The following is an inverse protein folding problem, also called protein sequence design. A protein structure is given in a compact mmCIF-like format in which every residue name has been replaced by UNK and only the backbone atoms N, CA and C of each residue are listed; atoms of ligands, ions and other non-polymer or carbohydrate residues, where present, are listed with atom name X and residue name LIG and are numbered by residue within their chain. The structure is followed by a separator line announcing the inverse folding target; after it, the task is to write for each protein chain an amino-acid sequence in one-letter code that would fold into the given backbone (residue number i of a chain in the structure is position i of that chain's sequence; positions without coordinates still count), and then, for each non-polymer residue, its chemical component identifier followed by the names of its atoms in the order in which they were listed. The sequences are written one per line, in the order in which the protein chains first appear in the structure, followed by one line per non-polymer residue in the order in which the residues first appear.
data_IF_762575980731
#
_entry.id   IF_762575980731
#
_cell.length_a   1.000
_cell.length_b   1.000
_cell.length_c   1.000
_cell.angle_alpha   90.00
_cell.angle_beta   90.00
_cell.angle_gamma   90.00
#
_symmetry.space_group_name_H-M   'P 1'
#
loop_
_entity.id
_entity.type
_entity.pdbx_description
1 polymer ?
#
# COMPACT_ATOMS: atom_id res chain seq x y z
N UNK A 1 -20.46 -41.06 70.28
CA UNK A 1 -20.36 -40.55 71.53
C UNK A 1 -19.24 -39.13 71.81
N UNK A 2 -19.67 -37.89 71.48
CA UNK A 2 -19.15 -37.16 72.77
C UNK A 2 -20.29 -35.54 72.05
N UNK A 3 -20.72 -34.96 72.51
CA UNK A 3 -21.85 -33.74 72.23
C UNK A 3 -21.01 -32.82 73.10
N UNK A 4 -20.91 -31.36 72.38
CA UNK A 4 -21.22 -30.14 72.52
C UNK A 4 -21.66 -29.21 71.89
N UNK A 5 -22.96 -28.34 72.80
CA UNK A 5 -23.34 -28.05 72.44
C UNK A 5 -23.55 -26.31 71.51
N UNK A 6 -23.70 -25.30 71.04
CA UNK A 6 -23.79 -24.25 70.79
C UNK A 6 -24.16 -23.33 71.56
N UNK A 7 -23.09 -22.09 71.42
CA UNK A 7 -23.11 -20.68 72.28
C UNK A 7 -24.37 -19.59 71.33
N UNK A 8 -25.31 -19.15 71.50
CA UNK A 8 -26.29 -18.30 70.21
C UNK A 8 -25.17 -17.28 70.77
N UNK A 9 -25.00 -15.83 70.25
CA UNK A 9 -24.35 -14.36 70.35
C UNK A 9 -25.78 -13.90 69.33
N UNK A 10 -26.72 -13.53 70.14
CA UNK A 10 -27.39 -12.50 69.68
C UNK A 10 -26.67 -11.28 69.40
N UNK A 11 -26.63 -10.85 68.43
CA UNK A 11 -25.96 -8.72 67.81
C UNK A 11 -27.32 -8.50 67.84
N UNK A 12 -28.16 -7.52 68.77
CA UNK A 12 -29.27 -6.99 68.46
C UNK A 12 -28.97 -5.82 67.13
N UNK A 13 -29.80 -5.61 66.16
CA UNK A 13 -30.47 -5.05 65.10
C UNK A 13 -29.46 -3.73 65.37
N UNK A 14 -29.03 -3.21 64.59
CA UNK A 14 -28.36 -1.99 64.59
C UNK A 14 -28.33 -1.74 62.72
N UNK A 15 -29.75 -0.91 62.71
CA UNK A 15 -29.92 0.00 61.45
C UNK A 15 -29.97 -0.28 60.07
N UNK A 16 -31.33 -0.62 59.04
CA UNK A 16 -30.64 -0.91 57.65
C UNK A 16 -30.06 0.22 57.14
N UNK A 17 -28.55 0.57 56.93
CA UNK A 17 -28.97 1.47 55.77
C UNK A 17 -29.03 0.94 55.07
N UNK A 18 -30.37 1.82 54.45
CA UNK A 18 -30.51 2.22 52.78
C UNK A 18 -29.72 2.63 52.09
N UNK A 19 -29.13 1.71 51.56
CA UNK A 19 -28.16 1.78 50.04
C UNK A 19 -29.18 1.14 49.29
N UNK A 20 -29.87 1.88 48.59
CA UNK A 20 -31.03 1.75 47.29
C UNK A 20 -30.18 2.14 46.21
N UNK A 21 -29.01 1.35 45.92
CA UNK A 21 -28.45 1.27 44.63
C UNK A 21 -27.84 -0.88 44.39
N UNK A 22 -28.88 -1.03 43.65
CA UNK A 22 -28.22 -2.30 43.13
C UNK A 22 -26.79 -2.04 43.11
N UNK A 23 -26.06 -2.88 43.82
CA UNK A 23 -24.80 -3.46 43.31
C UNK A 23 -24.40 -3.82 41.50
N UNK A 24 -24.47 -3.01 40.74
CA UNK A 24 -24.99 -3.53 39.59
C UNK A 24 -23.12 -3.72 39.40
N UNK A 25 -23.02 -4.96 39.19
CA UNK A 25 -22.13 -5.76 38.73
C UNK A 25 -21.88 -5.56 37.22
N UNK A 26 -21.26 -4.47 37.34
CA UNK A 26 -20.97 -3.91 35.91
C UNK A 26 -19.57 -5.38 35.92
N UNK A 27 -20.19 -6.20 34.69
CA UNK A 27 -19.42 -7.35 34.43
C UNK A 27 -18.09 -6.55 33.33
N UNK A 28 -17.18 -6.04 33.92
CA UNK A 28 -16.33 -5.93 32.81
C UNK A 28 -15.91 -7.12 33.23
N UNK A 29 -15.00 -7.10 31.61
CA UNK A 29 -14.72 -8.60 30.87
C UNK A 29 -13.61 -9.68 31.46
N UNK A 30 -13.75 -9.52 32.52
CA UNK A 30 -12.78 -10.11 33.93
C UNK A 30 -12.11 -11.59 32.87
N UNK A 31 -12.48 -12.41 32.12
CA UNK A 31 -12.21 -13.45 31.55
C UNK A 31 -11.79 -13.52 30.28
N UNK A 32 -10.36 -13.83 29.80
CA UNK A 32 -9.78 -14.50 28.71
C UNK A 32 -10.66 -14.78 27.77
N UNK A 33 -11.70 -16.21 28.46
CA UNK A 33 -12.52 -16.51 27.66
C UNK A 33 -13.76 -16.07 26.92
N UNK A 34 -13.91 -14.75 27.54
CA UNK A 34 -15.25 -13.77 27.12
C UNK A 34 -14.75 -12.59 26.14
N UNK A 35 -13.49 -12.18 26.74
CA UNK A 35 -12.43 -11.39 25.28
C UNK A 35 -12.09 -12.23 24.66
N UNK A 36 -11.89 -13.73 24.14
CA UNK A 36 -11.14 -14.44 23.33
C UNK A 36 -12.68 -14.42 22.39
N UNK A 37 -14.00 -14.71 22.82
CA UNK A 37 -14.68 -15.00 22.22
C UNK A 37 -15.45 -13.29 21.55
N UNK A 38 -15.63 -12.48 21.57
CA UNK A 38 -15.74 -11.59 21.23
C UNK A 38 -14.95 -11.07 20.10
N UNK A 39 -13.43 -11.33 20.17
CA UNK A 39 -12.76 -10.95 19.21
C UNK A 39 -12.83 -12.10 18.33
N UNK A 40 -13.14 -13.05 18.16
CA UNK A 40 -13.24 -14.34 17.18
C UNK A 40 -13.38 -13.74 16.31
N UNK A 41 -12.68 -14.07 15.18
CA UNK A 41 -13.09 -13.82 13.68
C UNK A 41 -13.64 -15.17 13.08
N UNK A 42 -13.97 -15.50 11.82
CA UNK A 42 -14.16 -16.11 11.42
C UNK A 42 -13.25 -16.42 9.84
N UNK A 43 -12.80 -18.12 9.95
CA UNK A 43 -12.75 -18.05 8.95
C UNK A 43 -12.61 -17.66 7.42
N UNK A 44 -11.48 -17.94 6.57
CA UNK A 44 -11.81 -17.37 5.34
C UNK A 44 -12.88 -18.91 4.58
N UNK A 45 -13.82 -18.01 3.59
CA UNK A 45 -14.74 -19.27 3.24
C UNK A 45 -13.81 -20.52 2.49
N UNK A 46 -12.72 -20.17 1.89
CA UNK A 46 -12.05 -21.64 1.71
C UNK A 46 -11.34 -22.59 1.92
N UNK A 47 -11.73 -22.47 3.89
CA UNK A 47 -11.06 -23.11 4.14
C UNK A 47 -12.82 -24.37 5.03
N UNK A 48 -13.63 -23.89 4.55
CA UNK A 48 -14.67 -24.49 4.85
C UNK A 48 -15.18 -25.80 3.64
N UNK A 49 -14.72 -27.03 4.54
CA UNK A 49 -14.93 -28.53 3.43
C UNK A 49 -16.29 -28.43 2.73
N UNK A 50 -15.98 -28.42 1.29
CA UNK A 50 -17.09 -28.54 0.39
C UNK A 50 -18.10 -30.33 0.17
N UNK A 51 -16.90 -30.72 -0.02
CA UNK A 51 -16.33 -32.23 0.06
C UNK A 51 -15.62 -33.48 0.83
N UNK A 52 -16.44 -34.37 1.23
CA UNK A 52 -16.10 -35.36 2.36
C UNK A 52 -14.83 -36.01 2.04
N UNK A 53 -14.34 -36.12 0.39
CA UNK A 53 -13.13 -36.77 -0.02
C UNK A 53 -12.03 -35.08 0.03
N UNK A 54 -10.99 -36.06 0.02
CA UNK A 54 -9.81 -34.72 -0.14
C UNK A 54 -9.75 -34.49 -1.18
N UNK A 55 -9.54 -32.99 -1.40
CA UNK A 55 -8.98 -32.64 -2.72
C UNK A 55 -7.90 -31.74 -2.56
N UNK A 56 -7.36 -30.83 -3.72
CA UNK A 56 -6.67 -29.67 -3.39
C UNK A 56 -7.21 -28.43 -3.81
N UNK A 57 -7.18 -27.62 -3.43
CA UNK A 57 -7.76 -26.58 -3.55
C UNK A 57 -6.71 -25.54 -3.70
N UNK A 58 -6.89 -24.53 -4.98
CA UNK A 58 -6.21 -23.31 -4.76
C UNK A 58 -6.26 -21.89 -4.66
N UNK A 59 -6.03 -21.62 -2.82
CA UNK A 59 -6.29 -20.19 -2.51
C UNK A 59 -5.14 -19.62 -2.74
N UNK A 60 -5.27 -18.23 -3.71
CA UNK A 60 -4.72 -17.14 -3.40
C UNK A 60 -4.56 -16.50 -2.30
N UNK A 61 -3.91 -16.23 -1.49
CA UNK A 61 -3.92 -14.89 -0.33
C UNK A 61 -3.78 -14.10 -0.87
N UNK A 62 -5.35 -12.95 -0.73
CA UNK A 62 -5.11 -11.63 -0.62
C UNK A 62 -4.27 -10.70 0.09
N UNK A 63 -2.61 -11.24 -0.36
CA UNK A 63 -1.38 -10.34 0.49
C UNK A 63 -0.71 -10.20 -0.58
N UNK A 64 0.50 -9.18 -0.08
CA UNK A 64 1.79 -9.07 -0.80
C UNK A 64 2.43 -10.46 -1.13
N UNK A 65 2.77 -10.71 -2.53
CA UNK A 65 4.05 -11.75 -2.64
C UNK A 65 5.33 -11.38 -1.52
N UNK A 66 5.56 -12.37 -0.79
CA UNK A 66 7.40 -12.45 -0.81
C UNK A 66 8.34 -12.19 -1.80
N UNK A 67 9.79 -12.12 -1.28
CA UNK A 67 10.93 -11.46 -2.25
C UNK A 67 11.26 -13.12 -2.68
N UNK A 68 10.95 -14.23 -2.11
CA UNK A 68 11.20 -15.58 -2.79
C UNK A 68 10.08 -15.90 -3.91
N UNK A 69 8.74 -15.02 -4.08
CA UNK A 69 8.15 -15.65 -5.51
C UNK A 69 8.77 -15.10 -6.68
N UNK A 70 9.31 -15.61 -7.01
CA UNK A 70 10.75 -14.85 -8.18
C UNK A 70 9.66 -15.02 -9.56
N UNK A 71 9.05 -13.35 -9.83
CA UNK A 71 8.58 -13.45 -11.12
C UNK A 71 9.24 -14.25 -12.52
N UNK A 72 8.30 -14.73 -13.24
CA UNK A 72 9.29 -15.84 -14.68
C UNK A 72 10.43 -14.56 -15.28
N UNK A 73 10.40 -13.63 -15.63
CA UNK A 73 11.47 -12.84 -16.36
C UNK A 73 12.39 -12.87 -15.35
N UNK A 74 12.78 -13.59 -13.98
CA UNK A 74 14.08 -13.36 -13.01
C UNK A 74 14.33 -14.90 -13.22
N UNK A 75 13.63 -15.69 -13.43
CA UNK A 75 14.31 -16.92 -13.68
C UNK A 75 15.06 -17.58 -14.91
N UNK A 76 16.03 -18.43 -14.54
CA UNK A 76 17.47 -18.69 -15.57
C UNK A 76 16.41 -19.54 -16.63
N UNK A 77 16.84 -19.01 -18.11
CA UNK A 77 16.26 -20.24 -19.64
C UNK A 77 16.25 -21.32 -18.93
N UNK A 78 16.85 -22.20 -18.43
CA UNK A 78 16.71 -23.68 -18.28
C UNK A 78 15.77 -24.24 -17.09
N UNK A 79 15.37 -22.84 -16.40
CA UNK A 79 14.52 -22.82 -15.14
C UNK A 79 13.12 -24.42 -15.65
N UNK A 80 13.28 -24.99 -15.08
CA UNK A 80 11.46 -26.23 -15.21
C UNK A 80 10.43 -25.29 -14.81
N UNK A 81 10.56 -24.57 -13.79
CA UNK A 81 9.00 -23.41 -12.97
C UNK A 81 8.95 -22.52 -13.94
N UNK A 82 9.30 -22.13 -15.06
CA UNK A 82 8.76 -21.21 -15.94
C UNK A 82 7.79 -21.88 -16.88
N UNK A 83 8.15 -23.18 -17.36
CA UNK A 83 6.73 -24.36 -17.99
C UNK A 83 5.22 -24.29 -17.34
N UNK A 84 5.73 -24.47 -15.40
CA UNK A 84 4.91 -25.00 -14.74
C UNK A 84 4.29 -23.82 -14.71
N UNK A 85 4.70 -22.33 -14.19
CA UNK A 85 4.03 -21.09 -14.36
C UNK A 85 3.42 -20.67 -15.63
N UNK A 86 3.73 -20.61 -16.49
CA UNK A 86 3.21 -20.43 -18.08
C UNK A 86 1.80 -21.25 -18.24
N UNK A 87 2.11 -22.39 -17.77
CA UNK A 87 0.74 -23.47 -17.53
C UNK A 87 -0.70 -23.14 -16.83
N UNK A 88 0.38 -22.79 -15.60
CA UNK A 88 -0.85 -21.87 -14.60
C UNK A 88 -1.32 -20.96 -14.65
N UNK A 89 -1.00 -20.29 -15.50
CA UNK A 89 -1.15 -18.83 -16.10
C UNK A 89 -2.18 -18.82 -16.64
N UNK A 90 -1.98 -19.35 -17.50
CA UNK A 90 -3.04 -19.93 -18.86
C UNK A 90 -4.08 -20.52 -18.12
N UNK A 91 -3.97 -21.26 -17.63
CA UNK A 91 -5.08 -22.41 -16.94
C UNK A 91 -6.18 -20.90 -16.03
N UNK A 92 -5.43 -20.54 -15.11
CA UNK A 92 -6.16 -19.39 -14.19
C UNK A 92 -6.82 -18.35 -15.21
N UNK A 93 -6.10 -17.48 -15.83
CA UNK A 93 -6.50 -16.81 -16.74
C UNK A 93 -7.81 -17.01 -17.65
N UNK A 94 -7.67 -18.21 -18.31
CA UNK A 94 -8.69 -18.51 -18.67
C UNK A 94 -9.87 -19.55 -18.31
N UNK A 95 -10.01 -18.99 -16.69
CA UNK A 95 -10.68 -19.54 -15.64
C UNK A 95 -11.30 -18.46 -15.16
N UNK A 96 -10.37 -17.11 -14.81
CA UNK A 96 -11.09 -15.56 -14.69
C UNK A 96 -12.10 -15.27 -15.88
N UNK A 97 -11.60 -15.47 -16.72
CA UNK A 97 -12.48 -15.08 -18.18
C UNK A 97 -13.73 -15.31 -18.77
N UNK A 98 -14.15 -16.51 -17.85
CA UNK A 98 -15.34 -17.09 -18.20
C UNK A 98 -16.19 -16.17 -17.73
N UNK A 99 -17.05 -16.27 -18.56
CA UNK A 99 -18.57 -14.89 -18.39
C UNK A 99 -19.87 -15.36 -17.39
N UNK A 100 -19.12 -16.64 -16.73
CA UNK A 100 -20.57 -17.32 -15.73
C UNK A 100 -20.34 -16.48 -15.11
N UNK A 101 -21.33 -15.75 -14.83
CA UNK A 101 -21.98 -14.90 -13.49
C UNK A 101 -22.03 -16.05 -12.56
N UNK A 102 -21.46 -15.67 -11.07
CA UNK A 102 -21.45 -16.81 -10.09
C UNK A 102 -23.28 -16.79 -9.81
N UNK A 103 -24.31 -17.44 -9.12
CA UNK A 103 -25.37 -17.63 -9.05
C UNK A 103 -25.70 -16.75 -8.01
N UNK A 104 -24.97 -16.02 -6.87
CA UNK A 104 -24.75 -15.06 -6.04
C UNK A 104 -25.04 -13.66 -6.63
N UNK A 105 -24.84 -13.78 -7.65
CA UNK A 105 -24.81 -12.23 -8.60
C UNK A 105 -26.05 -12.14 -9.78
N UNK A 106 -27.06 -13.00 -9.23
CA UNK A 106 -28.13 -13.20 -10.77
C UNK A 106 -29.30 -12.03 -10.00
N UNK A 107 -29.72 -11.63 -10.84
CA UNK A 107 -30.91 -10.51 -11.06
C UNK A 107 -32.07 -10.87 -9.12
N UNK A 108 -31.96 -10.37 -8.70
CA UNK A 108 -32.67 -10.30 -7.52
C UNK A 108 -31.93 -10.88 -5.89
N UNK A 109 -30.59 -10.92 -6.22
CA UNK A 109 -29.66 -10.90 -5.19
C UNK A 109 -29.65 -9.89 -4.31
N UNK A 110 -28.68 -9.38 -3.73
CA UNK A 110 -28.42 -8.47 -2.32
C UNK A 110 -27.03 -7.46 -3.37
N UNK A 111 -26.01 -8.74 -3.95
CA UNK A 111 -24.75 -8.01 -5.16
C UNK A 111 -25.19 -8.13 -6.25
N UNK A 112 -26.63 -7.66 -6.63
CA UNK A 112 -27.04 -7.55 -8.04
C UNK A 112 -27.43 -6.18 -7.71
N UNK A 113 -26.67 -4.99 -8.94
CA UNK A 113 -26.90 -3.73 -8.23
C UNK A 113 -27.35 -2.93 -10.32
N UNK A 114 -28.85 -2.91 -10.37
CA UNK A 114 -29.61 -2.61 -11.59
C UNK A 114 -28.85 -1.37 -11.76
N UNK A 115 -28.49 -1.08 -13.25
CA UNK A 115 -27.80 0.00 -14.07
C UNK A 115 -28.06 1.50 -14.05
N UNK A 116 -27.78 1.75 -12.97
CA UNK A 116 -28.37 3.45 -13.57
C UNK A 116 -27.68 4.12 -14.67
N UNK A 117 -27.87 5.02 -15.49
CA UNK A 117 -27.34 5.31 -16.53
C UNK A 117 -25.73 5.86 -16.23
N UNK A 118 -24.95 5.33 -17.24
CA UNK A 118 -23.35 5.65 -17.13
C UNK A 118 -23.08 6.83 -16.89
N UNK A 119 -22.64 7.39 -16.03
CA UNK A 119 -22.21 8.61 -16.15
C UNK A 119 -20.36 8.41 -16.74
N UNK A 120 -19.78 9.51 -17.83
CA UNK A 120 -18.57 9.37 -18.06
C UNK A 120 -17.35 9.46 -17.32
N UNK A 121 -17.67 10.10 -15.78
CA UNK A 121 -16.57 10.15 -14.95
C UNK A 121 -16.40 9.18 -13.60
N UNK A 122 -17.55 7.89 -13.74
CA UNK A 122 -17.21 7.19 -13.04
C UNK A 122 -17.93 5.66 -13.96
N UNK A 123 -17.04 5.29 -14.07
CA UNK A 123 -17.91 3.60 -14.29
C UNK A 123 -18.36 3.21 -13.08
N UNK A 124 -19.45 3.10 -12.72
CA UNK A 124 -20.20 2.10 -11.52
C UNK A 124 -20.19 0.59 -12.09
N UNK A 125 -19.40 -0.32 -11.23
CA UNK A 125 -20.18 -1.81 -11.07
C UNK A 125 -21.17 -1.99 -11.58
N UNK A 126 -22.06 -3.09 -12.34
CA UNK A 126 -22.81 -3.03 -11.94
C UNK A 126 -23.52 -4.18 -10.57
N UNK A 127 -22.30 -4.57 -10.06
CA UNK A 127 -22.56 -5.53 -9.23
C UNK A 127 -21.41 -4.98 -7.52
N UNK A 128 -21.77 -4.93 -6.47
CA UNK A 128 -20.51 -4.77 -5.69
C UNK A 128 -19.38 -6.03 -5.63
N UNK A 129 -19.44 -6.20 -6.75
CA UNK A 129 -18.58 -7.56 -7.16
C UNK A 129 -16.98 -6.80 -7.49
N UNK A 130 -15.89 -7.11 -7.70
CA UNK A 130 -14.50 -6.63 -8.59
C UNK A 130 -14.86 -6.76 -9.72
N UNK A 131 -14.61 -5.82 -10.35
CA UNK A 131 -14.53 -5.57 -11.89
C UNK A 131 -13.32 -6.77 -12.62
N UNK A 132 -14.13 -7.07 -13.75
CA UNK A 132 -13.95 -8.55 -14.49
C UNK A 132 -12.24 -8.24 -15.22
N UNK A 133 -10.89 -8.71 -14.43
CA UNK A 133 -10.14 -8.71 -14.79
C UNK A 133 -9.83 -8.53 -16.51
N UNK A 134 -9.50 -7.34 -16.86
CA UNK A 134 -9.40 -7.01 -18.11
C UNK A 134 -7.63 -6.84 -18.44
N UNK A 135 -7.36 -7.24 -19.85
CA UNK A 135 -6.19 -7.62 -20.24
C UNK A 135 -5.25 -5.68 -20.66
N UNK A 136 -6.10 -4.69 -20.12
CA UNK A 136 -5.86 -3.61 -19.89
C UNK A 136 -4.47 -3.24 -19.13
N UNK A 137 -3.55 -2.60 -18.61
CA UNK A 137 -2.77 -2.84 -17.68
C UNK A 137 -3.09 -1.61 -17.07
N UNK A 138 -3.11 -1.26 -15.59
CA UNK A 138 -3.43 0.42 -14.91
C UNK A 138 -2.70 1.45 -15.75
N UNK A 139 -3.46 2.49 -15.50
CA UNK A 139 -2.68 3.98 -16.10
C UNK A 139 -1.33 3.84 -15.18
N UNK A 140 -0.57 4.91 -16.39
CA UNK A 140 0.68 4.63 -15.80
C UNK A 140 1.06 5.97 -14.83
N UNK A 141 1.42 5.70 -13.28
CA UNK A 141 1.82 6.72 -12.66
C UNK A 141 2.85 7.95 -13.40
N UNK A 142 3.83 7.64 -14.57
CA UNK A 142 4.33 8.40 -15.20
C UNK A 142 4.21 8.47 -16.20
N UNK A 143 3.76 8.98 -17.32
CA UNK A 143 3.95 8.77 -18.82
C UNK A 143 4.82 8.51 -19.31
N UNK A 144 5.01 7.42 -20.31
CA UNK A 144 6.21 7.50 -20.87
C UNK A 144 6.99 8.02 -21.64
N UNK A 145 8.27 8.37 -21.92
CA UNK A 145 9.21 9.37 -22.72
C UNK A 145 10.24 8.58 -23.25
N UNK A 146 9.98 9.16 -24.62
CA UNK A 146 11.07 8.68 -25.70
C UNK A 146 12.33 9.67 -25.60
N UNK A 147 13.05 8.71 -25.19
CA UNK A 147 14.67 9.07 -24.75
C UNK A 147 15.42 9.41 -26.38
N UNK A 148 15.24 10.77 -26.33
CA UNK A 148 16.32 11.34 -27.54
C UNK A 148 17.75 11.91 -27.57
N UNK A 149 18.79 10.87 -29.10
CA UNK A 149 19.81 11.16 -28.59
C UNK A 149 20.41 12.24 -30.13
N UNK A 150 19.85 13.42 -30.15
CA UNK A 150 20.10 14.00 -31.52
C UNK A 150 21.28 15.13 -31.28
N UNK A 151 22.26 14.89 -30.06
CA UNK A 151 23.04 16.18 -30.10
C UNK A 151 23.94 15.63 -30.11
N UNK A 152 25.25 16.52 -31.11
CA UNK A 152 26.72 15.78 -31.43
C UNK A 152 28.00 16.30 -30.59
N UNK A 153 28.90 15.86 -30.64
CA UNK A 153 30.16 16.32 -30.29
C UNK A 153 30.16 17.76 -29.93
N UNK A 154 29.71 18.83 -31.41
CA UNK A 154 29.96 20.04 -31.35
C UNK A 154 28.86 21.03 -30.44
N UNK A 155 27.67 20.62 -30.67
CA UNK A 155 26.85 21.06 -29.46
C UNK A 155 27.17 20.94 -28.11
N UNK A 156 27.82 19.36 -27.53
CA UNK A 156 28.15 19.35 -26.49
C UNK A 156 29.24 20.51 -26.36
N UNK A 157 30.12 20.76 -26.86
CA UNK A 157 31.30 21.78 -26.49
C UNK A 157 30.62 23.56 -26.76
N UNK A 158 29.81 23.54 -27.28
CA UNK A 158 28.77 24.77 -27.25
C UNK A 158 27.84 24.93 -26.15
N UNK A 159 27.35 23.91 -25.38
CA UNK A 159 26.81 24.19 -24.46
C UNK A 159 27.58 24.26 -23.06
N UNK A 160 28.81 23.37 -23.19
CA UNK A 160 30.11 23.74 -22.36
C UNK A 160 30.46 25.37 -22.13
N UNK A 161 30.52 25.87 -23.48
CA UNK A 161 31.14 27.15 -23.82
C UNK A 161 30.70 28.52 -22.92
N UNK A 162 29.08 28.10 -23.47
CA UNK A 162 28.31 28.66 -22.87
C UNK A 162 28.34 28.81 -21.73
N UNK A 163 27.81 27.91 -20.78
CA UNK A 163 27.69 27.76 -19.71
C UNK A 163 29.06 28.02 -18.85
N UNK A 164 30.32 28.33 -19.34
CA UNK A 164 31.24 28.62 -18.39
C UNK A 164 31.35 30.25 -18.81
N UNK A 165 31.17 30.45 -19.72
CA UNK A 165 30.39 32.06 -20.10
C UNK A 165 30.05 32.69 -19.06
N UNK A 166 28.93 32.04 -19.36
CA UNK A 166 27.34 33.35 -18.15
C UNK A 166 26.26 32.06 -17.73
N UNK A 167 26.99 31.91 -16.62
CA UNK A 167 26.06 30.78 -16.14
C UNK A 167 24.82 30.77 -15.15
N UNK A 168 24.79 32.49 -15.24
CA UNK A 168 23.67 33.08 -14.83
C UNK A 168 22.62 33.73 -15.71
N UNK A 169 22.86 33.89 -16.79
CA UNK A 169 22.26 34.14 -18.35
C UNK A 169 21.77 32.11 -18.39
N UNK A 170 22.94 31.79 -18.81
CA UNK A 170 22.80 30.02 -19.91
C UNK A 170 22.80 28.99 -18.43
N UNK A 171 21.35 29.28 -17.85
CA UNK A 171 20.81 28.04 -17.47
C UNK A 171 20.49 26.80 -17.79
N UNK A 172 20.50 25.73 -16.81
CA UNK A 172 20.17 24.34 -17.76
C UNK A 172 18.99 24.45 -18.68
N UNK A 173 18.25 25.28 -17.91
CA UNK A 173 16.32 25.07 -18.57
C UNK A 173 16.43 26.01 -19.75
N UNK A 174 17.57 27.47 -20.05
CA UNK A 174 17.83 28.01 -21.17
C UNK A 174 18.48 26.88 -21.94
N UNK A 175 19.24 26.40 -21.85
CA UNK A 175 20.03 25.28 -22.45
C UNK A 175 19.70 24.24 -23.07
N UNK A 176 18.53 23.92 -22.20
CA UNK A 176 18.05 22.43 -22.67
C UNK A 176 16.57 22.85 -23.63
N UNK A 177 15.81 24.06 -23.72
CA UNK A 177 15.35 25.09 -24.57
C UNK A 177 15.91 24.82 -26.38
N UNK A 178 17.17 25.56 -25.90
CA UNK A 178 18.06 25.77 -26.92
C UNK A 178 18.27 24.45 -27.58
N UNK A 179 18.87 23.74 -27.53
CA UNK A 179 19.30 22.26 -27.80
C UNK A 179 17.99 21.20 -27.59
N UNK A 180 17.03 21.74 -27.38
CA UNK A 180 16.10 20.62 -27.32
C UNK A 180 15.57 19.36 -26.18
N UNK A 181 16.76 19.69 -25.68
CA UNK A 181 17.51 18.35 -24.65
C UNK A 181 17.06 18.05 -23.12
N UNK A 182 16.97 17.11 -22.35
CA UNK A 182 16.56 17.05 -20.95
C UNK A 182 17.69 17.79 -20.45
N UNK A 183 17.08 18.76 -19.07
CA UNK A 183 17.66 19.46 -18.15
C UNK A 183 18.65 18.82 -17.33
N UNK A 184 18.31 17.69 -17.47
CA UNK A 184 19.31 16.43 -16.78
C UNK A 184 20.73 16.11 -17.46
N UNK A 185 20.50 16.17 -18.66
CA UNK A 185 21.15 15.85 -19.56
C UNK A 185 22.28 17.17 -19.28
N UNK A 186 21.63 18.56 -19.60
CA UNK A 186 22.77 19.32 -18.94
C UNK A 186 23.60 19.71 -17.97
N UNK A 187 23.04 19.20 -17.23
CA UNK A 187 23.54 18.99 -15.23
C UNK A 187 24.33 17.99 -15.39
N UNK A 188 24.59 16.83 -16.55
CA UNK A 188 25.60 16.00 -16.30
C UNK A 188 26.39 16.28 -17.35
N UNK A 189 26.61 17.45 -18.22
CA UNK A 189 27.53 17.89 -19.69
C UNK A 189 28.09 19.05 -18.88
N UNK A 190 27.33 19.91 -18.55
CA UNK A 190 27.85 21.23 -18.25
C UNK A 190 27.87 21.98 -16.35
N UNK A 191 28.51 20.95 -15.77
CA UNK A 191 28.10 21.19 -14.23
C UNK A 191 29.13 22.09 -13.81
N UNK A 192 28.78 23.60 -13.07
CA UNK A 192 29.08 24.50 -12.65
C UNK A 192 29.23 24.38 -11.19
N UNK A 193 30.37 24.90 -10.68
CA UNK A 193 30.33 24.05 -8.72
C UNK A 193 30.60 25.44 -8.37
N UNK A 194 30.92 26.27 -9.10
CA UNK A 194 30.85 27.76 -7.95
C UNK A 194 29.37 28.41 -7.90
N UNK A 195 28.68 28.19 -8.65
CA UNK A 195 27.19 28.58 -8.60
C UNK A 195 26.19 27.43 -7.76
N UNK A 196 26.82 25.89 -7.52
CA UNK A 196 26.04 25.13 -6.93
C UNK A 196 26.39 25.36 -5.60
N UNK A 197 27.66 25.55 -5.19
CA UNK A 197 28.11 26.61 -3.89
C UNK A 197 27.54 27.62 -3.59
N UNK A 198 26.83 28.27 -4.89
CA UNK A 198 26.39 29.46 -4.23
C UNK A 198 24.61 29.25 -3.83
N UNK A 199 24.09 28.33 -4.68
CA UNK A 199 22.70 27.72 -4.07
C UNK A 199 22.80 27.18 -3.36
N UNK A 200 23.53 26.17 -2.56
CA UNK A 200 23.52 25.25 -1.35
C UNK A 200 23.65 26.34 -0.52
N UNK A 201 24.64 27.81 -0.49
CA UNK A 201 24.32 28.45 0.96
C UNK A 201 23.15 29.42 1.22
N UNK A 202 22.87 29.72 0.14
CA UNK A 202 21.30 30.11 -0.17
C UNK A 202 20.10 29.30 0.33
N UNK A 203 20.17 28.14 -0.10
CA UNK A 203 19.49 26.86 0.52
C UNK A 203 19.53 26.30 2.27
N UNK A 204 21.07 26.33 2.66
CA UNK A 204 21.18 27.00 4.10
C UNK A 204 20.36 27.55 4.91
N UNK A 205 20.91 28.61 4.12
CA UNK A 205 20.35 30.32 5.01
C UNK A 205 18.80 30.22 5.08
N UNK A 206 18.22 29.55 3.65
CA UNK A 206 16.71 29.20 4.00
C UNK A 206 16.27 28.00 4.39
N UNK A 207 17.64 27.21 4.95
CA UNK A 207 16.85 26.33 5.84
C UNK A 207 16.89 26.42 7.60
N UNK A 208 18.46 27.56 7.76
CA UNK A 208 18.19 28.52 8.83
C UNK A 208 16.71 29.04 9.63
N UNK A 209 16.15 29.79 8.38
CA UNK A 209 15.27 30.46 8.26
C UNK A 209 13.65 29.38 9.33
N UNK A 210 13.66 28.02 9.32
CA UNK A 210 12.61 27.12 9.42
C UNK A 210 12.89 27.20 10.91
N UNK A 211 11.46 27.35 11.81
CA UNK A 211 10.97 27.21 13.01
C UNK A 211 11.35 25.42 13.42
N UNK A 212 11.01 25.01 14.49
CA UNK A 212 11.40 24.32 14.75
C UNK A 212 10.30 22.78 14.60
N UNK A 213 9.04 23.28 14.21
CA UNK A 213 7.62 22.00 13.71
C UNK A 213 8.17 21.98 12.60
N UNK A 214 8.47 22.64 11.15
CA UNK A 214 8.88 22.60 9.85
C UNK A 214 10.25 21.65 9.86
N UNK A 215 11.30 22.21 10.91
CA UNK A 215 12.25 21.64 10.30
C UNK A 215 11.94 19.96 10.90
N UNK A 216 12.01 19.63 12.19
CA UNK A 216 11.40 18.25 12.66
C UNK A 216 10.59 17.34 11.94
N UNK A 217 9.92 18.04 11.00
CA UNK A 217 9.07 17.66 10.02
C UNK A 217 9.66 16.81 8.73
N UNK A 218 10.87 18.03 8.41
CA UNK A 218 11.81 17.75 7.37
C UNK A 218 12.82 16.34 7.59
N UNK A 219 13.07 16.80 8.82
CA UNK A 219 14.21 15.53 9.22
C UNK A 219 13.49 14.08 9.35
N UNK A 220 12.15 13.99 9.81
CA UNK A 220 10.89 13.12 9.68
C UNK A 220 10.85 12.36 8.63
N UNK A 221 10.53 13.07 7.49
CA UNK A 221 10.52 13.10 6.40
C UNK A 221 11.90 12.51 5.45
N UNK A 222 12.92 12.90 5.70
CA UNK A 222 14.03 12.25 5.60
C UNK A 222 14.52 10.90 6.22
N UNK A 223 14.34 10.55 7.37
CA UNK A 223 14.32 9.40 7.76
C UNK A 223 13.30 7.96 7.29
N UNK A 224 12.43 8.42 7.11
CA UNK A 224 11.07 7.96 6.47
C UNK A 224 11.42 7.48 4.80
N UNK A 225 12.38 8.61 4.17
CA UNK A 225 13.04 8.27 2.67
C UNK A 225 14.02 7.57 3.26
N UNK A 226 14.76 7.47 4.02
CA UNK A 226 16.02 6.26 4.36
C UNK A 226 15.63 4.91 4.64
N UNK A 227 14.38 5.13 4.93
CA UNK A 227 13.90 3.61 6.03
C UNK A 227 13.50 3.10 4.02
N UNK A 228 12.86 3.79 3.56
CA UNK A 228 12.23 2.81 2.24
C UNK A 228 12.79 1.49 1.85
N UNK A 229 14.42 1.96 1.11
CA UNK A 229 14.98 0.64 0.60
C UNK A 229 15.83 -0.23 1.94
N UNK A 230 15.55 -0.32 3.29
CA UNK A 230 15.92 -0.61 4.13
C UNK A 230 15.11 -2.02 4.68
N UNK A 231 14.04 -1.77 4.96
CA UNK A 231 12.76 -2.96 5.26
C UNK A 231 12.18 -3.53 4.21
N UNK A 232 12.16 -3.64 2.82
CA UNK A 232 11.77 -4.14 1.94
C UNK A 232 12.40 -5.97 1.55
#
# INVERSE_FOLDING_TARGET
MSTCKPLARIHLATRPTSHLQPLIQARHESTTRRHRKLLALPEAPSFTPSSRKPTLIFNPPSAAPSVYHTPLKFLPKDDRRKQLYAAFQTQSTQTSYRKSAPSIAQPGTPLYAPTSAPSPSYPQPAAHLPPRPSAALPAAVRAPYEKKYHLDQNDIKEIQRLRKEDPDHWTRWRLAEKFACSNFFIGLVAKDREKAGRVEREHEAARGRWGTRRREAREDRGRRKALWGRDA
#
